data_IF_804228127923
#
_entry.id   IF_804228127923
#
_cell.length_a   1.000
_cell.length_b   1.000
_cell.length_c   1.000
_cell.angle_alpha   90.00
_cell.angle_beta   90.00
_cell.angle_gamma   90.00
#
_symmetry.space_group_name_H-M   'P 1'
#
loop_
_entity.id
_entity.type
_entity.pdbx_description
1 polymer ?
#
# COMPACT_ATOMS: atom_id res chain seq x y z
N UNK A 1 20.08 -9.97 20.83
CA UNK A 1 21.21 -9.25 20.42
C UNK A 1 20.98 -7.79 20.28
N UNK A 2 21.31 -6.85 21.19
CA UNK A 2 20.56 -5.21 20.77
C UNK A 2 21.24 -4.59 21.12
N UNK A 3 22.36 -4.38 19.93
CA UNK A 3 23.95 -4.00 20.11
C UNK A 3 24.21 -2.59 19.96
N UNK A 4 22.99 -1.93 19.35
CA UNK A 4 23.10 -0.32 18.63
C UNK A 4 21.99 0.38 19.72
N UNK A 5 20.57 -0.28 19.72
CA UNK A 5 19.56 0.89 20.58
C UNK A 5 18.70 -0.47 21.12
N UNK A 6 18.81 -0.85 22.21
CA UNK A 6 18.04 -1.99 23.13
C UNK A 6 16.23 -1.44 23.13
N UNK A 7 15.88 -0.31 23.03
CA UNK A 7 14.51 0.33 23.20
C UNK A 7 13.42 0.37 22.20
N UNK A 8 14.42 -0.03 20.78
CA UNK A 8 14.38 0.42 19.49
C UNK A 8 13.75 -0.73 18.36
N UNK A 9 13.55 -1.94 18.85
CA UNK A 9 13.16 -3.15 18.12
C UNK A 9 12.08 -3.04 17.49
N UNK A 10 10.61 -1.89 17.97
CA UNK A 10 9.83 -2.13 16.39
C UNK A 10 9.83 -1.03 15.77
N UNK A 11 11.29 -0.53 15.39
CA UNK A 11 11.31 0.87 14.43
C UNK A 11 11.31 0.15 13.20
N UNK A 12 11.88 -1.09 13.13
CA UNK A 12 11.69 -1.78 11.75
C UNK A 12 10.22 -1.87 11.02
N UNK A 13 9.61 -2.06 12.11
CA UNK A 13 7.78 -2.38 11.23
C UNK A 13 7.41 -1.06 10.82
N UNK A 14 7.55 -0.04 11.77
CA UNK A 14 7.10 1.60 11.21
C UNK A 14 7.91 1.60 9.86
N UNK A 15 9.26 1.52 9.92
CA UNK A 15 9.71 1.91 8.71
C UNK A 15 8.49 1.00 7.16
N UNK A 16 8.73 -0.26 7.79
CA UNK A 16 7.91 -1.13 6.56
C UNK A 16 6.80 -0.66 6.63
N UNK A 17 5.93 -0.08 7.37
CA UNK A 17 4.28 -0.03 7.24
C UNK A 17 4.23 1.12 6.27
N UNK A 18 5.47 1.73 6.51
CA UNK A 18 5.42 3.78 5.76
C UNK A 18 5.90 3.89 4.86
N UNK A 19 6.56 2.72 4.18
CA UNK A 19 7.85 3.07 2.95
C UNK A 19 6.56 2.08 2.16
N UNK A 20 5.60 1.13 2.16
CA UNK A 20 5.13 -0.27 1.41
C UNK A 20 3.75 0.86 1.13
N UNK A 21 3.20 0.60 2.73
CA UNK A 21 1.57 0.74 3.12
C UNK A 21 1.24 2.45 3.58
N UNK A 22 2.67 3.47 3.18
CA UNK A 22 2.03 4.65 3.15
C UNK A 22 1.43 5.22 4.74
N UNK A 23 0.62 6.22 4.59
CA UNK A 23 0.47 6.71 5.69
C UNK A 23 -1.03 5.90 6.41
N UNK A 24 -1.55 5.29 5.45
CA UNK A 24 -2.41 4.11 5.87
C UNK A 24 -2.12 3.17 6.85
N UNK A 25 -1.44 2.52 5.86
CA UNK A 25 -0.71 1.49 7.21
C UNK A 25 0.22 1.77 8.15
N UNK A 26 0.75 2.63 8.18
CA UNK A 26 1.56 3.39 9.58
C UNK A 26 0.87 4.03 10.62
N UNK A 27 -0.62 4.25 10.20
CA UNK A 27 -1.77 5.03 10.63
C UNK A 27 -2.41 3.59 11.75
N UNK A 28 -2.23 2.45 11.22
CA UNK A 28 -2.76 1.04 11.67
C UNK A 28 -1.59 1.25 12.41
N UNK A 29 -0.35 0.59 12.28
CA UNK A 29 0.94 0.42 12.60
C UNK A 29 1.11 1.21 14.25
N UNK A 30 1.01 2.69 13.82
CA UNK A 30 1.07 3.45 14.96
C UNK A 30 0.15 3.53 16.22
N UNK A 31 -1.31 3.02 15.52
CA UNK A 31 -2.35 3.04 16.43
C UNK A 31 -2.08 1.78 17.44
N UNK A 32 -2.03 0.53 16.57
CA UNK A 32 -1.45 -0.52 17.31
C UNK A 32 -0.13 -0.23 18.71
N UNK A 33 0.67 0.23 18.37
CA UNK A 33 1.98 1.00 18.99
C UNK A 33 1.54 2.00 20.47
N UNK A 34 0.44 2.52 19.79
CA UNK A 34 -0.17 3.55 20.76
C UNK A 34 -0.73 2.79 21.93
N UNK A 35 -1.46 2.17 21.34
CA UNK A 35 -2.27 0.70 22.34
C UNK A 35 -1.77 -0.32 23.38
N UNK A 36 -0.20 -0.38 22.96
CA UNK A 36 0.69 -0.99 23.49
C UNK A 36 1.29 -0.11 24.25
N UNK A 37 1.23 0.70 24.54
CA UNK A 37 1.84 1.63 25.09
C UNK A 37 3.25 2.89 24.61
N UNK A 38 3.34 2.40 23.26
CA UNK A 38 4.66 3.67 22.74
C UNK A 38 3.87 4.40 21.71
N UNK A 39 3.73 5.90 22.08
CA UNK A 39 3.04 6.48 21.02
C UNK A 39 3.81 6.97 20.39
N UNK A 40 5.38 7.02 20.34
CA UNK A 40 6.39 7.26 18.99
C UNK A 40 6.37 6.78 17.82
N UNK A 41 5.37 5.79 18.24
CA UNK A 41 5.83 4.68 17.06
C UNK A 41 4.69 4.79 15.76
N UNK A 42 3.37 5.77 16.68
CA UNK A 42 2.36 6.74 15.28
C UNK A 42 3.72 7.87 14.71
N UNK A 43 4.05 8.59 15.51
CA UNK A 43 4.98 9.52 15.05
C UNK A 43 5.82 9.24 13.68
N UNK A 44 6.46 8.22 14.01
CA UNK A 44 7.82 7.30 13.34
C UNK A 44 7.15 6.61 12.58
N UNK A 45 5.88 6.02 12.27
CA UNK A 45 5.36 5.44 10.81
C UNK A 45 5.50 6.73 10.03
N UNK A 46 4.34 7.43 10.25
CA UNK A 46 4.04 8.79 9.57
C UNK A 46 5.20 9.38 9.19
N UNK A 47 6.45 9.50 9.42
CA UNK A 47 6.93 10.42 8.58
C UNK A 47 7.79 9.49 7.99
N UNK A 48 8.42 7.68 8.29
CA UNK A 48 8.12 7.08 7.50
C UNK A 48 7.68 7.22 5.78
N UNK A 49 6.44 7.23 5.98
CA UNK A 49 5.39 7.38 4.96
C UNK A 49 5.52 8.57 4.05
N UNK A 50 5.91 9.25 4.75
CA UNK A 50 6.26 10.75 3.97
C UNK A 50 7.15 10.26 3.58
N UNK A 51 8.45 10.60 4.30
CA UNK A 51 9.71 10.92 3.49
C UNK A 51 9.59 9.03 2.52
N UNK A 52 8.91 8.05 2.71
CA UNK A 52 9.09 7.47 1.35
C UNK A 52 8.63 7.64 0.34
N UNK A 53 7.50 8.23 0.44
CA UNK A 53 6.78 8.97 -0.69
C UNK A 53 7.73 9.81 -1.59
N UNK A 54 8.37 11.09 -0.92
CA UNK A 54 9.54 11.37 -1.78
C UNK A 54 10.42 10.52 -1.99
N UNK A 55 11.07 9.80 -1.26
CA UNK A 55 12.32 8.81 -1.99
C UNK A 55 11.59 8.32 -3.18
N UNK A 56 10.52 7.54 -3.28
CA UNK A 56 9.44 6.93 -4.63
C UNK A 56 9.95 7.64 -5.38
N UNK A 57 9.22 8.89 -5.61
CA UNK A 57 9.01 9.24 -7.20
C UNK A 57 10.75 10.14 -7.46
N UNK A 58 11.39 10.93 -6.21
CA UNK A 58 13.15 11.63 -6.76
C UNK A 58 13.72 10.45 -7.04
N UNK A 59 14.01 9.55 -6.29
CA UNK A 59 15.04 7.88 -6.79
C UNK A 59 14.24 7.16 -7.93
N UNK A 60 12.79 7.01 -7.35
CA UNK A 60 12.37 6.41 -9.57
C UNK A 60 12.86 7.17 -10.77
N UNK A 61 12.93 8.61 -10.41
CA UNK A 61 12.56 9.28 -11.72
C UNK A 61 13.93 9.10 -12.24
N UNK A 62 14.93 9.36 -11.32
CA UNK A 62 16.55 8.92 -11.41
C UNK A 62 16.78 7.24 -11.62
N UNK A 63 16.33 6.30 -11.68
CA UNK A 63 16.07 5.13 -12.17
C UNK A 63 15.58 5.10 -13.25
N UNK A 64 14.42 5.73 -13.95
CA UNK A 64 13.84 5.68 -15.05
C UNK A 64 14.99 6.35 -15.71
N UNK A 65 15.34 7.87 -15.26
CA UNK A 65 16.75 8.26 -16.26
C UNK A 65 17.88 8.07 -16.75
N UNK A 66 18.33 6.71 -15.86
CA UNK A 66 19.76 5.68 -16.07
C UNK A 66 18.82 4.78 -16.61
N UNK A 67 17.46 4.00 -16.73
CA UNK A 67 17.33 3.26 -17.66
C UNK A 67 17.27 3.55 -18.86
N UNK A 68 16.72 4.90 -19.25
CA UNK A 68 16.46 5.22 -20.75
C UNK A 68 18.21 5.40 -21.18
N UNK A 69 18.69 5.87 -20.55
CA UNK A 69 20.12 5.99 -21.10
C UNK A 69 20.81 4.87 -21.23
N UNK A 70 20.48 3.52 -20.76
CA UNK A 70 20.84 2.30 -20.76
C UNK A 70 20.37 1.32 -21.82
N UNK A 71 19.55 1.89 -22.61
CA UNK A 71 18.20 1.02 -23.71
C UNK A 71 17.08 0.50 -23.01
N UNK A 72 16.96 -0.02 -21.56
CA UNK A 72 16.34 -0.82 -21.11
C UNK A 72 14.78 -0.60 -21.31
N UNK A 73 14.44 0.78 -21.66
CA UNK A 73 13.08 1.41 -21.78
C UNK A 73 12.85 1.12 -23.55
N UNK A 74 11.97 0.28 -24.11
CA UNK A 74 11.52 0.20 -25.32
C UNK A 74 10.95 1.48 -25.64
N UNK A 75 9.42 1.50 -24.89
CA UNK A 75 8.56 2.86 -24.98
C UNK A 75 8.85 3.48 -23.64
N UNK A 76 9.29 4.56 -24.45
CA UNK A 76 9.47 6.15 -23.16
C UNK A 76 8.52 7.37 -24.15
N UNK A 77 7.40 7.94 -23.45
CA UNK A 77 6.86 9.13 -23.99
C UNK A 77 7.61 10.27 -23.41
N UNK A 78 8.13 10.93 -23.58
CA UNK A 78 9.20 11.72 -23.19
C UNK A 78 8.17 12.85 -23.27
N UNK A 79 8.35 13.34 -22.21
CA UNK A 79 7.78 15.06 -21.83
C UNK A 79 6.92 15.87 -22.91
N UNK A 80 8.01 15.82 -23.66
CA UNK A 80 7.48 16.70 -25.00
C UNK A 80 7.01 16.23 -25.89
N UNK A 81 6.41 14.67 -26.03
CA UNK A 81 5.27 14.21 -26.42
C UNK A 81 4.08 13.60 -25.65
N UNK A 82 3.96 14.34 -24.20
CA UNK A 82 2.90 14.09 -24.02
C UNK A 82 2.00 15.30 -24.19
N UNK A 83 0.65 15.28 -24.21
CA UNK A 83 -0.26 15.71 -24.83
C UNK A 83 -0.46 17.19 -23.67
N UNK A 84 -0.94 18.37 -24.05
CA UNK A 84 -1.22 19.49 -22.79
C UNK A 84 -1.41 18.91 -21.49
N UNK A 85 -2.59 18.59 -21.57
CA UNK A 85 -3.41 18.12 -20.61
C UNK A 85 -2.63 17.10 -19.33
N UNK A 86 -1.95 16.25 -20.32
CA UNK A 86 -1.02 14.87 -19.16
C UNK A 86 -0.09 15.65 -18.72
N UNK A 87 0.63 16.91 -19.52
CA UNK A 87 1.82 17.58 -18.77
C UNK A 87 1.09 18.38 -17.12
N UNK A 88 -0.13 18.61 -17.97
CA UNK A 88 -1.16 20.27 -16.57
C UNK A 88 -1.54 19.18 -15.38
N UNK A 89 -2.19 17.95 -15.97
CA UNK A 89 -2.57 16.68 -15.26
C UNK A 89 -4.11 17.39 -15.34
N UNK A 90 -4.70 18.56 -16.30
CA UNK A 90 -6.41 18.86 -16.16
C UNK A 90 -6.80 18.46 -17.48
N UNK A 91 -7.64 17.35 -17.36
CA UNK A 91 -8.16 16.63 -18.50
C UNK A 91 -9.42 17.71 -19.06
N UNK A 92 -9.30 17.79 -20.55
CA UNK A 92 -9.85 19.12 -21.45
C UNK A 92 -11.18 18.42 -21.44
N UNK A 93 -11.99 19.23 -21.74
CA UNK A 93 -13.20 19.36 -21.24
C UNK A 93 -14.44 18.59 -22.15
N UNK A 94 -13.65 18.15 -23.33
CA UNK A 94 -13.46 16.84 -24.77
C UNK A 94 -13.56 15.39 -23.97
N UNK A 95 -12.66 15.23 -23.42
CA UNK A 95 -12.19 14.25 -22.70
C UNK A 95 -12.43 13.98 -21.03
N UNK A 96 -13.04 14.68 -20.36
CA UNK A 96 -13.42 14.81 -19.33
C UNK A 96 -14.91 13.19 -18.94
N UNK A 97 -14.67 12.39 -18.42
CA UNK A 97 -15.41 11.31 -17.91
C UNK A 97 -16.51 12.16 -16.89
N UNK A 98 -17.26 11.21 -16.86
CA UNK A 98 -18.75 11.02 -15.81
C UNK A 98 -18.26 10.83 -14.32
N UNK A 99 -18.36 11.52 -13.15
CA UNK A 99 -17.53 10.99 -12.12
C UNK A 99 -18.30 9.54 -11.21
N UNK A 100 -19.69 10.14 -11.63
CA UNK A 100 -20.47 8.50 -10.94
C UNK A 100 -21.87 8.66 -12.03
N UNK A 101 -22.19 7.35 -11.68
CA UNK A 101 -23.67 7.30 -12.20
C UNK A 101 -24.34 7.21 -11.30
N UNK A 102 -25.91 8.54 -11.94
CA UNK A 102 -26.47 8.37 -11.04
C UNK A 102 -27.55 6.94 -11.25
N UNK A 103 -27.73 6.50 -9.27
CA UNK A 103 -28.47 5.04 -10.18
C UNK A 103 -29.98 5.14 -9.27
N UNK A 104 -30.38 6.15 -8.93
CA UNK A 104 -30.91 6.64 -7.64
C UNK A 104 -32.47 7.32 -8.32
N UNK A 105 -33.46 7.16 -8.18
CA UNK A 105 -34.36 8.82 -8.37
C UNK A 105 -34.27 9.73 -7.52
N UNK A 106 -34.07 10.66 -7.83
CA UNK A 106 -33.88 11.86 -7.06
C UNK A 106 -34.99 12.33 -6.60
N UNK A 107 -36.16 11.61 -6.98
CA UNK A 107 -37.61 12.06 -6.12
C UNK A 107 -37.11 10.81 -5.05
N UNK A 108 -36.60 10.19 -5.01
CA UNK A 108 -37.13 9.22 -3.43
C UNK A 108 -35.33 9.50 -2.75
N UNK A 109 -34.20 9.51 -3.18
CA UNK A 109 -33.27 9.67 -2.60
C UNK A 109 -31.86 9.89 -3.62
N UNK A 110 -31.17 11.02 -3.12
CA UNK A 110 -30.08 11.06 -3.75
C UNK A 110 -28.98 9.72 -4.13
N UNK A 111 -27.85 9.29 -4.70
CA UNK A 111 -27.45 8.65 -5.28
C UNK A 111 -25.91 8.60 -4.05
N UNK A 112 -25.82 10.42 -4.63
CA UNK A 112 -24.08 10.04 -3.09
C UNK A 112 -24.30 9.92 -1.78
N UNK A 113 -25.79 10.56 -1.54
CA UNK A 113 -26.34 10.55 0.08
C UNK A 113 -25.92 8.83 0.17
N UNK A 114 -26.69 8.08 -0.20
CA UNK A 114 -26.46 6.58 -0.11
C UNK A 114 -25.64 5.94 -0.07
N UNK A 115 -24.56 6.38 -1.34
CA UNK A 115 -23.54 6.07 -1.04
C UNK A 115 -22.37 6.25 0.09
N UNK A 116 -22.57 7.75 0.58
CA UNK A 116 -21.88 8.25 1.90
C UNK A 116 -22.46 7.61 3.03
N UNK A 117 -23.66 7.56 3.14
CA UNK A 117 -24.74 6.70 4.15
C UNK A 117 -23.86 5.22 4.21
N UNK A 118 -23.45 4.60 2.94
CA UNK A 118 -23.07 2.86 3.39
C UNK A 118 -21.69 3.23 3.94
N UNK A 119 -20.96 3.95 3.68
CA UNK A 119 -19.25 4.15 3.89
C UNK A 119 -19.34 4.81 5.79
N UNK A 120 -19.99 5.45 5.68
CA UNK A 120 -20.40 5.80 7.30
C UNK A 120 -20.92 4.56 7.86
N UNK A 121 -22.01 3.64 7.61
CA UNK A 121 -22.23 2.21 8.21
C UNK A 121 -21.55 1.32 8.20
N UNK A 122 -20.50 1.19 7.11
CA UNK A 122 -19.40 0.46 7.40
C UNK A 122 -18.67 0.55 8.38
N UNK A 123 -18.22 2.21 8.39
CA UNK A 123 -17.10 2.87 9.12
C UNK A 123 -17.45 2.32 10.69
N UNK A 124 -18.95 2.90 11.25
CA UNK A 124 -19.71 2.50 12.24
C UNK A 124 -19.27 1.13 13.06
N UNK A 125 -19.82 0.30 12.26
CA UNK A 125 -20.19 -1.37 12.23
C UNK A 125 -18.59 -1.33 12.88
N UNK A 126 -17.41 -1.08 12.02
CA UNK A 126 -16.11 -1.52 11.87
C UNK A 126 -15.61 -1.01 13.82
N UNK A 127 -16.16 0.34 14.03
CA UNK A 127 -15.57 0.80 15.30
C UNK A 127 -16.68 -0.43 16.40
N UNK A 128 -17.59 -0.34 16.35
CA UNK A 128 -18.44 -1.29 16.67
C UNK A 128 -17.92 -2.67 17.35
N UNK A 129 -18.01 -3.07 15.83
CA UNK A 129 -16.90 -4.71 15.88
C UNK A 129 -16.10 -4.94 16.61
N UNK A 130 -14.80 -4.13 16.22
CA UNK A 130 -13.50 -3.86 16.36
C UNK A 130 -13.34 -3.72 18.24
N UNK A 131 -14.27 -3.05 19.03
CA UNK A 131 -13.89 -3.14 20.12
C UNK A 131 -14.88 -3.79 20.93
N UNK A 132 -16.04 -4.29 20.43
CA UNK A 132 -16.60 -5.75 20.62
C UNK A 132 -15.84 -6.92 20.71
N UNK A 133 -15.33 -7.19 19.58
CA UNK A 133 -14.26 -8.27 19.51
C UNK A 133 -13.06 -7.95 20.31
N UNK A 134 -12.84 -7.00 20.64
CA UNK A 134 -11.20 -6.49 21.42
C UNK A 134 -11.45 -7.26 23.11
N UNK A 135 -12.93 -6.78 23.43
CA UNK A 135 -13.88 -6.96 24.36
C UNK A 135 -13.32 -8.48 25.33
N UNK A 136 -13.08 -9.39 24.15
CA UNK A 136 -13.17 -10.91 24.59
C UNK A 136 -12.05 -11.47 25.07
N UNK A 137 -10.79 -10.57 24.48
CA UNK A 137 -9.38 -11.39 25.38
C UNK A 137 -8.66 -9.52 25.77
N UNK A 138 -8.07 -9.63 26.60
CA UNK A 138 -7.22 -8.62 27.46
C UNK A 138 -6.20 -8.02 26.79
N UNK A 139 -5.74 -8.98 25.73
CA UNK A 139 -4.55 -9.16 24.75
C UNK A 139 -4.55 -9.06 23.56
N UNK A 140 -5.66 -9.10 23.02
CA UNK A 140 -6.03 -8.79 21.77
C UNK A 140 -6.88 -7.86 21.19
N UNK A 141 -6.23 -7.03 20.70
CA UNK A 141 -7.15 -6.04 20.22
C UNK A 141 -6.86 -6.27 18.56
N UNK A 142 -8.30 -6.03 18.13
CA UNK A 142 -8.75 -6.26 16.80
C UNK A 142 -8.82 -5.08 16.40
N UNK A 143 -7.67 -4.58 15.14
CA UNK A 143 -7.89 -3.33 14.66
C UNK A 143 -9.18 -2.84 13.84
N UNK A 144 -9.62 -1.65 13.69
CA UNK A 144 -10.77 -1.10 13.38
C UNK A 144 -10.69 -1.56 11.76
N UNK A 145 -9.83 -1.50 10.87
CA UNK A 145 -9.65 -1.48 9.47
C UNK A 145 -9.71 -3.14 9.32
N UNK A 146 -9.71 -4.06 9.79
CA UNK A 146 -9.90 -5.52 9.63
C UNK A 146 -11.38 -5.87 9.89
N UNK A 147 -11.90 -5.14 10.96
CA UNK A 147 -13.55 -5.23 10.98
C UNK A 147 -14.68 -4.53 9.98
N UNK A 148 -13.64 -3.59 9.40
CA UNK A 148 -13.92 -2.58 8.21
C UNK A 148 -13.79 -3.38 7.02
N UNK A 149 -12.92 -4.27 6.47
CA UNK A 149 -12.86 -4.58 5.60
C UNK A 149 -13.77 -5.69 5.45
N UNK A 150 -14.10 -6.58 6.24
CA UNK A 150 -14.73 -7.48 6.58
C UNK A 150 -16.52 -6.86 6.25
N UNK A 151 -16.46 -5.92 6.98
CA UNK A 151 -17.92 -5.11 7.00
C UNK A 151 -18.17 -4.80 5.28
N UNK A 152 -17.28 -3.96 4.57
CA UNK A 152 -17.44 -3.77 3.30
C UNK A 152 -17.60 -4.72 2.20
N UNK A 153 -17.01 -6.09 2.91
CA UNK A 153 -16.88 -7.48 2.02
C UNK A 153 -18.37 -8.12 2.36
N UNK A 154 -18.99 -8.18 3.59
CA UNK A 154 -20.00 -8.27 3.68
C UNK A 154 -21.58 -7.61 3.42
N UNK A 155 -21.17 -5.98 3.20
CA UNK A 155 -22.31 -5.14 2.36
C UNK A 155 -22.10 -5.69 0.56
N UNK A 156 -20.87 -6.09 0.23
CA UNK A 156 -20.78 -6.00 -1.52
C UNK A 156 -21.41 -7.41 -1.51
N UNK A 157 -21.13 -8.35 -0.64
CA UNK A 157 -21.94 -9.90 -0.73
C UNK A 157 -23.53 -10.19 -0.84
N UNK A 158 -23.82 -8.82 0.12
CA UNK A 158 -25.41 -9.04 0.49
C UNK A 158 -25.67 -8.33 -0.53
N UNK A 159 -25.30 -6.90 -1.40
CA UNK A 159 -25.31 -6.26 -2.31
C UNK A 159 -25.92 -6.91 -3.37
N UNK A 160 -24.50 -8.08 -3.66
CA UNK A 160 -24.81 -9.10 -4.91
C UNK A 160 -25.90 -9.88 -4.73
N UNK A 161 -26.57 -10.68 -3.28
CA UNK A 161 -27.57 -11.83 -3.25
C UNK A 161 -28.59 -11.03 -3.32
N UNK A 162 -28.76 -9.51 -2.73
CA UNK A 162 -30.18 -9.03 -2.90
C UNK A 162 -30.25 -8.08 -4.21
N UNK A 163 -29.49 -8.40 -5.34
CA UNK A 163 -29.42 -7.33 -6.69
C UNK A 163 -29.14 -6.44 -6.75
N UNK A 164 -28.89 -5.46 -5.44
CA UNK A 164 -28.52 -4.05 -5.01
C UNK A 164 -27.25 -3.58 -5.85
N UNK A 165 -26.72 -4.87 -6.17
CA UNK A 165 -25.45 -4.15 -6.49
C UNK A 165 -25.05 -3.29 -7.97
N UNK A 166 -26.59 -3.43 -9.00
CA UNK A 166 -26.54 -2.91 -9.91
C UNK A 166 -26.32 -1.04 -9.52
N UNK A 167 -27.12 -0.87 -8.38
CA UNK A 167 -27.45 0.41 -8.16
C UNK A 167 -26.35 1.12 -6.78
N UNK A 168 -24.95 0.11 -6.99
CA UNK A 168 -23.81 0.66 -6.27
C UNK A 168 -23.23 0.94 -7.62
N UNK A 169 -22.52 2.44 -7.33
CA UNK A 169 -21.38 3.13 -7.92
C UNK A 169 -20.15 3.14 -7.84
N UNK A 170 -18.89 2.03 -8.03
CA UNK A 170 -17.92 1.71 -7.76
C UNK A 170 -16.93 3.24 -8.20
N UNK A 171 -17.48 4.15 -8.79
CA UNK A 171 -16.98 5.59 -9.13
C UNK A 171 -17.21 5.81 -7.79
N UNK A 172 -18.18 6.22 -7.04
CA UNK A 172 -18.97 6.81 -5.57
C UNK A 172 -17.73 6.36 -4.62
N UNK A 173 -17.66 5.09 -4.35
CA UNK A 173 -16.36 4.36 -3.71
C UNK A 173 -15.10 4.78 -3.75
N UNK A 174 -14.67 4.94 -4.78
CA UNK A 174 -12.91 5.17 -5.60
C UNK A 174 -12.91 6.96 -5.15
N UNK A 175 -13.90 7.74 -5.74
CA UNK A 175 -13.75 9.39 -5.25
C UNK A 175 -13.41 9.46 -3.45
N UNK A 176 -14.74 8.59 -3.08
CA UNK A 176 -14.96 8.61 -1.65
C UNK A 176 -12.96 8.18 -1.31
N UNK A 177 -12.66 6.86 -1.46
CA UNK A 177 -11.55 6.50 -0.67
C UNK A 177 -10.45 7.57 -1.14
N UNK A 178 -10.62 7.71 -2.52
CA UNK A 178 -9.59 9.20 -3.14
C UNK A 178 -9.19 10.72 -1.92
N UNK A 179 -10.62 11.10 -1.42
CA UNK A 179 -10.33 12.17 -1.01
C UNK A 179 -10.52 11.90 1.03
N UNK A 180 -10.59 10.17 1.25
CA UNK A 180 -10.00 10.35 2.60
C UNK A 180 -8.70 9.68 2.86
N UNK A 181 -8.25 9.54 1.47
CA UNK A 181 -7.03 9.26 1.13
C UNK A 181 -5.96 10.45 1.26
N UNK A 182 -6.58 10.92 1.10
CA UNK A 182 -5.85 13.38 1.14
C UNK A 182 -5.78 13.59 2.18
N UNK A 183 -7.20 13.29 2.75
CA UNK A 183 -7.16 13.91 4.52
C UNK A 183 -6.15 13.39 5.15
N UNK A 184 -6.56 11.67 5.42
CA UNK A 184 -5.49 10.97 5.57
C UNK A 184 -4.03 11.35 5.54
N UNK A 185 -3.14 11.54 4.21
CA UNK A 185 -2.32 12.40 4.50
C UNK A 185 -1.62 13.43 4.90
N UNK A 186 -2.91 14.96 4.70
CA UNK A 186 -2.76 16.33 5.25
C UNK A 186 -2.70 16.35 7.02
N UNK A 187 -4.01 15.29 7.56
CA UNK A 187 -4.08 14.84 9.13
C UNK A 187 -2.62 14.02 9.75
N UNK A 188 -2.05 13.12 8.78
CA UNK A 188 -0.62 12.03 9.06
C UNK A 188 0.35 13.41 9.22
N UNK A 189 1.08 14.44 7.95
CA UNK A 189 1.91 15.29 7.87
C UNK A 189 1.33 16.27 9.37
N UNK A 190 0.28 16.65 9.47
CA UNK A 190 0.03 17.51 10.56
C UNK A 190 0.19 16.62 12.49
N UNK A 191 0.08 15.86 12.14
CA UNK A 191 -0.25 14.97 13.31
C UNK A 191 1.76 14.65 14.02
N UNK A 192 2.63 14.62 13.18
CA UNK A 192 4.03 14.18 13.29
C UNK A 192 4.82 15.23 14.29
N UNK A 193 5.26 14.32 15.19
CA UNK A 193 5.72 15.25 16.93
C UNK A 193 7.12 15.66 16.19
N UNK A 194 7.68 16.90 16.05
CA UNK A 194 9.38 17.44 15.71
C UNK A 194 10.29 16.77 16.65
N UNK A 195 9.34 16.90 18.14
CA UNK A 195 10.23 16.51 19.12
C UNK A 195 10.63 14.82 19.17
N UNK A 196 10.06 14.11 18.91
CA UNK A 196 10.34 12.71 18.44
C UNK A 196 11.13 12.11 17.57
N UNK A 197 10.21 13.12 16.24
CA UNK A 197 11.70 13.36 14.86
C UNK A 197 12.90 13.47 15.37
N UNK A 198 13.32 14.52 16.13
CA UNK A 198 14.48 15.00 16.56
C UNK A 198 15.78 13.97 17.02
N UNK A 199 14.63 13.07 18.49
CA UNK A 199 15.00 12.56 19.19
C UNK A 199 15.79 10.69 18.24
N UNK A 200 15.04 10.37 17.24
CA UNK A 200 15.09 9.18 16.20
C UNK A 200 15.34 9.59 15.35
N UNK A 201 16.50 10.49 14.95
CA UNK A 201 16.79 10.97 13.30
C UNK A 201 17.63 10.09 12.89
N UNK A 202 18.76 9.71 13.50
CA UNK A 202 19.72 9.16 13.60
C UNK A 202 19.40 7.74 13.20
N UNK A 203 18.91 6.92 14.30
CA UNK A 203 18.23 5.62 14.12
C UNK A 203 17.27 5.72 12.58
N UNK A 204 16.22 6.38 12.20
CA UNK A 204 15.26 6.57 11.26
C UNK A 204 16.10 6.67 10.43
N UNK A 205 17.38 6.99 9.90
CA UNK A 205 18.20 7.56 8.56
C UNK A 205 18.59 6.34 8.14
N UNK A 206 19.54 5.62 9.13
CA UNK A 206 19.64 4.39 8.54
C UNK A 206 19.29 3.57 8.33
N UNK A 207 17.76 3.28 9.06
CA UNK A 207 16.99 2.46 8.47
C UNK A 207 16.13 2.84 7.52
N UNK A 208 15.82 4.06 7.02
CA UNK A 208 15.32 4.74 5.63
C UNK A 208 16.72 4.15 4.80
N UNK A 209 17.52 5.01 4.73
CA UNK A 209 19.00 4.15 3.66
C UNK A 209 18.88 2.69 3.86
N UNK A 210 18.88 1.80 4.44
CA UNK A 210 18.83 0.84 4.58
C UNK A 210 18.17 -0.11 3.82
N UNK A 211 16.40 0.27 4.10
CA UNK A 211 15.75 0.15 3.08
C UNK A 211 15.77 0.31 1.73
N UNK A 212 16.07 1.71 1.24
CA UNK A 212 16.45 2.19 0.15
C UNK A 212 17.38 1.15 -0.74
N UNK A 213 18.33 0.86 -0.16
CA UNK A 213 19.42 -0.10 -0.43
C UNK A 213 18.75 -1.20 -0.44
N UNK A 214 18.27 -1.91 0.15
CA UNK A 214 17.10 -3.15 -0.46
C UNK A 214 16.22 -3.12 -1.13
N UNK A 215 15.30 -2.24 -1.32
CA UNK A 215 14.45 -2.25 -2.32
C UNK A 215 15.28 -1.91 -3.73
N UNK A 216 15.89 -1.09 -3.81
CA UNK A 216 17.14 -0.68 -5.02
C UNK A 216 17.80 -2.31 -5.61
N UNK A 217 18.26 -2.93 -4.10
CA UNK A 217 18.81 -4.27 -4.96
C UNK A 217 17.53 -5.51 -5.36
N UNK A 218 16.59 -5.15 -4.86
CA UNK A 218 15.12 -6.07 -5.38
C UNK A 218 14.64 -5.71 -6.51
N UNK A 219 15.63 -4.34 -7.02
CA UNK A 219 14.59 -3.68 -8.29
C UNK A 219 15.69 -4.18 -9.53
N UNK A 220 16.97 -3.57 -8.71
CA UNK A 220 18.26 -3.45 -9.98
C UNK A 220 18.66 -5.00 -9.77
N UNK A 221 18.81 -5.77 -8.91
CA UNK A 221 18.94 -7.19 -8.83
C UNK A 221 18.55 -8.50 -9.12
N UNK A 222 17.30 -8.54 -8.25
CA UNK A 222 16.04 -9.86 -8.09
C UNK A 222 15.46 -9.51 -9.26
N UNK A 223 14.90 -8.14 -9.62
CA UNK A 223 13.49 -8.14 -10.65
C UNK A 223 14.07 -8.60 -12.14
N UNK A 224 15.25 -8.50 -12.66
CA UNK A 224 15.73 -8.81 -14.38
C UNK A 224 16.45 -10.55 -14.25
N UNK A 225 15.80 -11.07 -12.88
CA UNK A 225 16.10 -12.55 -13.12
C UNK A 225 15.20 -13.01 -13.15
N UNK A 226 14.05 -12.51 -12.08
CA UNK A 226 12.84 -13.56 -12.12
C UNK A 226 11.14 -12.87 -12.69
N UNK A 227 11.20 -11.54 -13.27
CA UNK A 227 10.12 -10.87 -13.40
C UNK A 227 10.12 -11.18 -15.11
N UNK A 228 10.94 -12.24 -15.60
CA UNK A 228 10.49 -12.39 -17.59
C UNK A 228 10.94 -11.04 -18.68
N UNK A 229 9.45 -11.34 -19.08
CA UNK A 229 9.11 -10.03 -19.92
C UNK A 229 9.00 -8.82 -19.36
N UNK A 230 9.27 -7.47 -19.45
CA UNK A 230 9.08 -6.29 -19.22
C UNK A 230 9.04 -6.09 -17.62
N UNK A 231 10.40 -6.59 -17.51
CA UNK A 231 11.45 -6.78 -15.98
C UNK A 231 11.07 -5.55 -15.23
N UNK A 232 11.17 -4.39 -16.32
CA UNK A 232 11.42 -2.96 -15.99
C UNK A 232 10.75 -2.36 -15.49
N UNK A 233 9.40 -2.16 -16.33
CA UNK A 233 8.18 -2.24 -16.01
C UNK A 233 7.48 -2.52 -14.48
N UNK A 234 7.97 -4.00 -14.21
CA UNK A 234 7.36 -4.79 -12.99
C UNK A 234 8.26 -4.20 -11.98
N UNK A 235 9.61 -3.50 -12.11
CA UNK A 235 10.47 -3.45 -11.60
C UNK A 235 10.20 -1.80 -10.72
N UNK A 236 10.20 -1.00 -11.54
CA UNK A 236 9.81 0.63 -11.42
C UNK A 236 8.64 0.62 -10.60
N UNK A 237 7.17 -0.32 -11.01
CA UNK A 237 6.33 -0.44 -10.21
C UNK A 237 6.45 -0.72 -9.27
N UNK A 238 7.20 -2.20 -8.40
CA UNK A 238 7.43 -2.18 -7.57
C UNK A 238 7.98 -1.29 -6.61
N UNK A 239 8.88 -0.64 -7.12
CA UNK A 239 10.11 0.21 -6.36
C UNK A 239 9.23 1.01 -6.04
N UNK A 240 8.23 1.78 -6.37
CA UNK A 240 7.52 3.08 -6.11
C UNK A 240 6.31 2.72 -4.82
N UNK A 241 5.87 1.19 -5.31
CA UNK A 241 5.17 0.30 -4.42
C UNK A 241 5.80 0.44 -3.44
N UNK A 242 6.94 -0.39 -2.86
CA UNK A 242 7.91 -0.91 -1.74
C UNK A 242 8.38 0.43 -1.40
N UNK A 243 8.07 2.12 -1.64
CA UNK A 243 9.19 2.93 -0.92
C UNK A 243 7.71 4.27 -1.08
N UNK A 244 6.71 4.06 -1.53
CA UNK A 244 6.04 4.74 -0.84
C UNK A 244 4.69 3.87 -1.13
N UNK A 245 3.38 3.74 -1.96
CA UNK A 245 2.45 3.31 -2.31
C UNK A 245 2.00 2.67 -3.08
N UNK A 246 0.85 1.75 -3.42
CA UNK A 246 0.82 1.45 -4.93
C UNK A 246 -0.08 2.47 -5.89
N UNK A 247 -0.31 3.36 -6.01
CA UNK A 247 -0.44 4.88 -6.21
C UNK A 247 0.65 5.17 -6.81
N UNK A 248 1.71 5.46 -5.84
CA UNK A 248 3.23 5.62 -6.46
C UNK A 248 4.21 4.68 -7.60
N UNK A 249 3.63 4.10 -7.28
CA UNK A 249 3.82 2.50 -8.26
C UNK A 249 3.28 2.89 -9.76
N UNK A 250 1.93 3.31 -9.38
CA UNK A 250 1.42 3.00 -10.91
C UNK A 250 1.74 4.74 -11.58
N UNK A 251 2.22 5.72 -10.68
CA UNK A 251 2.49 7.01 -11.43
C UNK A 251 3.87 6.80 -11.97
N UNK A 252 4.67 6.55 -11.42
CA UNK A 252 5.80 5.67 -11.98
C UNK A 252 5.79 5.04 -13.34
N UNK A 253 5.13 3.38 -13.33
CA UNK A 253 4.87 2.99 -14.41
C UNK A 253 3.97 3.95 -15.66
N UNK A 254 3.13 4.67 -15.07
CA UNK A 254 2.61 5.60 -16.09
C UNK A 254 3.47 6.36 -17.34
N UNK A 255 4.94 6.67 -16.74
CA UNK A 255 6.17 7.24 -17.41
C UNK A 255 6.20 5.94 -18.66
N UNK A 256 6.72 4.86 -18.18
CA UNK A 256 7.70 3.86 -19.05
C UNK A 256 6.37 3.17 -19.43
N UNK A 257 5.25 3.17 -19.27
CA UNK A 257 4.01 2.58 -20.06
C UNK A 257 2.76 3.47 -20.14
N UNK A 258 2.60 5.07 -20.86
CA UNK A 258 2.05 5.40 -20.33
C UNK A 258 -0.12 5.32 -20.87
N UNK A 259 0.12 4.13 -22.15
CA UNK A 259 -0.81 3.38 -22.81
C UNK A 259 -1.14 1.94 -21.87
N UNK A 260 -0.91 1.72 -20.90
CA UNK A 260 -1.16 0.60 -20.26
C UNK A 260 -0.87 -0.87 -21.16
N UNK A 261 0.09 -0.98 -21.63
CA UNK A 261 0.06 -1.67 -22.97
C UNK A 261 0.86 -3.10 -22.02
N UNK A 262 1.67 -2.77 -20.92
CA UNK A 262 2.12 -3.76 -19.55
C UNK A 262 1.11 -4.34 -19.01
N UNK A 263 0.93 -5.75 -18.90
CA UNK A 263 -0.25 -6.63 -18.13
C UNK A 263 0.24 -6.25 -16.50
N UNK A 264 1.14 -5.70 -16.40
CA UNK A 264 1.76 -5.17 -15.11
C UNK A 264 0.62 -4.97 -13.85
N UNK A 265 0.15 -3.86 -14.13
CA UNK A 265 -1.40 -3.73 -13.25
C UNK A 265 -2.37 -4.82 -13.38
N UNK A 266 -2.59 -5.79 -14.73
CA UNK A 266 -3.78 -6.67 -14.17
C UNK A 266 -3.13 -8.02 -13.27
N UNK A 267 -1.46 -8.42 -13.66
CA UNK A 267 -0.54 -8.84 -12.64
C UNK A 267 -0.55 -8.93 -11.00
N UNK A 268 -0.45 -7.40 -10.99
CA UNK A 268 -0.50 -7.14 -9.70
C UNK A 268 -1.90 -7.24 -9.20
N UNK A 269 -3.39 -6.66 -9.81
CA UNK A 269 -4.24 -7.26 -9.07
C UNK A 269 -4.70 -8.59 -8.87
N UNK A 270 -4.08 -9.80 -9.74
CA UNK A 270 -4.65 -11.14 -9.78
C UNK A 270 -3.95 -11.54 -8.29
N UNK A 271 -1.86 -11.47 -8.25
CA UNK A 271 -1.44 -11.58 -7.54
C UNK A 271 -1.41 -11.11 -5.92
N UNK A 272 -2.27 -9.79 -5.67
CA UNK A 272 -2.12 -9.17 -4.44
C UNK A 272 -3.60 -9.65 -3.43
N UNK A 273 -4.72 -9.83 -4.54
CA UNK A 273 -5.75 -10.62 -3.75
C UNK A 273 -5.42 -11.57 -2.82
N UNK A 274 -4.71 -12.59 -3.05
CA UNK A 274 -4.31 -13.24 -1.85
C UNK A 274 -3.40 -12.63 -1.34
N UNK A 275 -2.47 -11.84 -1.44
CA UNK A 275 -0.99 -11.25 -0.91
C UNK A 275 -2.40 -10.45 0.17
N UNK A 276 -2.85 -9.94 -0.23
CA UNK A 276 -3.91 -8.56 0.66
C UNK A 276 -4.46 -9.54 2.28
N UNK A 277 -4.50 -10.70 1.94
CA UNK A 277 -5.30 -11.72 3.31
C UNK A 277 -3.93 -11.47 3.87
N UNK A 278 -2.94 -11.74 3.85
CA UNK A 278 -1.25 -11.95 4.19
C UNK A 278 -1.55 -10.29 5.02
N UNK A 279 -1.48 -9.83 4.25
CA UNK A 279 -1.08 -7.93 4.78
C UNK A 279 -1.66 -8.10 5.93
N UNK A 280 -3.21 -7.86 6.29
CA UNK A 280 -3.42 -7.91 6.98
C UNK A 280 -3.54 -8.60 8.18
N UNK A 281 -2.83 -10.09 8.22
CA UNK A 281 -2.31 -10.51 9.23
C UNK A 281 -0.99 -10.14 9.82
N UNK A 282 0.06 -9.56 8.31
CA UNK A 282 1.32 -9.18 8.87
C UNK A 282 1.20 -7.57 9.78
N UNK A 283 0.31 -7.11 9.11
CA UNK A 283 0.16 -5.31 9.91
C UNK A 283 -0.36 -5.73 11.20
N UNK A 284 -1.47 -6.68 11.68
CA UNK A 284 -2.20 -6.73 13.08
C UNK A 284 -1.02 -7.21 13.72
N UNK A 285 -0.45 -8.50 13.55
CA UNK A 285 0.31 -9.27 14.19
C UNK A 285 1.70 -8.91 14.45
N UNK A 286 2.28 -8.41 13.26
CA UNK A 286 3.77 -7.99 13.31
C UNK A 286 4.45 -6.90 14.67
N UNK A 287 3.41 -6.01 14.75
CA UNK A 287 3.83 -4.88 15.47
C UNK A 287 3.79 -5.48 16.98
N UNK A 288 2.79 -6.35 17.36
CA UNK A 288 2.11 -6.90 18.73
C UNK A 288 3.34 -7.71 18.91
N UNK A 289 3.74 -8.81 18.09
CA UNK A 289 4.95 -9.33 18.12
C UNK A 289 6.60 -8.83 18.27
N UNK A 290 7.09 -7.55 17.67
CA UNK A 290 8.09 -6.72 18.18
C UNK A 290 7.68 -5.82 19.14
N UNK A 291 7.25 -5.48 19.76
CA UNK A 291 6.34 -4.85 21.31
C UNK A 291 6.82 -5.69 21.89
N UNK A 292 6.30 -7.18 22.02
CA UNK A 292 6.35 -8.06 23.24
C UNK A 292 8.19 -8.90 23.01
N UNK A 293 8.56 -8.38 21.91
CA UNK A 293 10.11 -9.33 22.31
C UNK A 293 10.28 -10.80 21.25
N UNK A 294 9.25 -10.72 20.56
CA UNK A 294 8.78 -11.91 19.44
C UNK A 294 9.74 -11.73 18.13
N UNK A 295 11.05 -11.47 17.87
CA UNK A 295 11.87 -11.22 16.99
C UNK A 295 12.08 -12.15 16.03
N UNK A 296 13.02 -12.67 16.87
CA UNK A 296 13.07 -14.40 16.16
C UNK A 296 11.88 -15.26 15.80
N UNK A 297 10.52 -15.22 16.64
CA UNK A 297 9.55 -15.79 15.68
C UNK A 297 9.04 -15.69 14.55
N UNK A 298 8.71 -14.09 14.95
CA UNK A 298 8.48 -12.89 13.60
C UNK A 298 9.58 -13.21 12.29
N UNK A 299 10.79 -13.19 12.42
CA UNK A 299 11.77 -13.43 11.70
C UNK A 299 11.50 -14.88 11.06
N UNK A 300 11.36 -16.07 11.91
CA UNK A 300 11.37 -17.28 11.18
C UNK A 300 9.86 -17.43 10.74
N UNK A 301 9.18 -16.63 11.20
CA UNK A 301 7.84 -16.84 9.89
C UNK A 301 8.08 -16.07 8.97
N UNK A 302 8.57 -14.61 8.81
CA UNK A 302 8.82 -14.54 7.52
C UNK A 302 9.97 -15.01 6.69
N UNK A 303 11.10 -15.63 6.94
CA UNK A 303 11.81 -16.79 6.49
C UNK A 303 11.16 -17.57 6.35
N UNK A 304 10.26 -18.40 6.77
CA UNK A 304 9.06 -19.48 6.26
C UNK A 304 8.63 -19.32 5.01
N UNK A 305 7.93 -17.93 5.24
CA UNK A 305 7.14 -17.42 4.07
C UNK A 305 7.75 -17.15 3.11
N UNK A 306 9.04 -16.63 2.68
CA UNK A 306 10.01 -16.53 1.85
C UNK A 306 10.30 -17.89 1.60
N UNK A 307 10.74 -18.74 2.30
CA UNK A 307 11.04 -19.95 2.27
C UNK A 307 10.43 -21.09 1.06
N UNK A 308 8.91 -20.55 1.37
CA UNK A 308 7.69 -21.69 0.91
C UNK A 308 7.48 -20.82 -0.66
N UNK A 309 7.68 -19.45 -0.49
CA UNK A 309 6.90 -18.77 -1.84
C UNK A 309 8.26 -19.50 -3.21
N UNK A 310 9.23 -19.43 -2.60
CA UNK A 310 10.41 -19.47 -3.28
C UNK A 310 10.53 -21.05 -3.23
N UNK A 311 9.93 -22.21 -2.56
CA UNK A 311 9.77 -23.18 -2.81
C UNK A 311 8.86 -23.57 -4.26
N UNK A 312 7.60 -23.19 -4.10
CA UNK A 312 6.65 -22.89 -5.15
C UNK A 312 6.96 -22.86 -6.13
N UNK A 313 8.17 -21.56 -6.39
CA UNK A 313 8.63 -20.55 -7.65
C UNK A 313 9.47 -21.93 -8.55
N UNK A 314 10.38 -22.33 -7.47
CA UNK A 314 11.28 -23.47 -8.10
C UNK A 314 10.87 -24.48 -8.69
N UNK A 315 9.59 -25.25 -7.94
CA UNK A 315 9.64 -26.65 -7.91
C UNK A 315 8.11 -26.70 -9.13
N UNK A 316 7.47 -25.80 -8.75
CA UNK A 316 6.25 -25.62 -9.36
C UNK A 316 6.09 -24.51 -10.58
N UNK A 317 6.29 -23.71 -10.46
CA UNK A 317 6.75 -22.49 -11.52
C UNK A 317 7.70 -22.78 -12.58
N UNK A 318 8.58 -22.83 -12.54
CA UNK A 318 9.92 -23.36 -12.76
C UNK A 318 10.18 -24.40 -13.89
N UNK A 319 9.39 -25.25 -13.21
CA UNK A 319 9.11 -26.74 -13.92
C UNK A 319 8.01 -26.63 -14.88
N UNK A 320 6.86 -25.56 -14.70
CA UNK A 320 5.50 -25.74 -15.52
C UNK A 320 6.33 -24.57 -17.07
N UNK A 321 7.48 -23.79 -16.96
CA UNK A 321 8.09 -22.76 -17.95
C UNK A 321 9.40 -23.92 -18.90
N UNK A 322 10.23 -24.75 -18.04
CA UNK A 322 10.72 -25.92 -18.78
C UNK A 322 10.06 -26.77 -19.83
N UNK A 323 8.42 -27.22 -19.00
CA UNK A 323 7.71 -28.37 -19.55
C UNK A 323 7.32 -27.39 -21.18
N UNK A 324 6.78 -26.16 -21.12
CA UNK A 324 6.05 -25.39 -22.10
C UNK A 324 6.87 -24.86 -22.98
N UNK A 325 8.36 -24.95 -23.02
CA UNK A 325 9.00 -24.18 -23.64
C UNK A 325 9.98 -25.04 -24.64
#
# INVERSE_FOLDING_TARGET
>A
MTFFWPDINSLGVTMSAGFMGGHGSASVVGSIFTSLGWEDGFTLGLTFATVGIFISISVGMLILQVALKLGLIQSFTSFDKMNEYERKGLVEPQEQSPVMKDTMSSLSVDTFAVHAALVVVVTAFSYVAANYLSGFHDKVQIPTFVTGFLGGMLVRIAAKQTKAQDYLCDGAFKHAAGISTDYLIIFGISAIKITVLAQYLLPMVILATGGVIFTLWLVLWVAPRMLGDDWFEKGIFTWGWLTGTVAMGIALLRIVDPKMRSKVLDDYAIAYVPGSITDIFIISLMPIAMYNGLYWQALAVGVGYLAFVLFIWRFVLNRYQVANA
#
